data_IF_442476918819
#
_entry.id   IF_442476918819
#
_cell.length_a   1.000
_cell.length_b   1.000
_cell.length_c   1.000
_cell.angle_alpha   90.00
_cell.angle_beta   90.00
_cell.angle_gamma   90.00
#
_symmetry.space_group_name_H-M   'P 1'
#
loop_
_entity.id
_entity.type
_entity.pdbx_description
1 polymer ?
#
# COMPACT_ATOMS: atom_id res chain seq x y z
N UNK A 1 52.00 9.91 -33.28
CA UNK A 1 50.93 9.34 -32.46
C UNK A 1 50.08 10.54 -32.21
N UNK A 2 49.06 10.99 -32.75
CA UNK A 2 48.54 12.34 -32.53
C UNK A 2 46.76 12.20 -31.45
N UNK A 3 46.87 12.99 -30.23
CA UNK A 3 46.04 13.10 -29.81
C UNK A 3 44.58 12.28 -29.84
N UNK A 4 44.24 11.36 -28.51
CA UNK A 4 42.81 11.53 -28.21
C UNK A 4 42.30 12.12 -27.29
N UNK A 5 41.96 13.67 -27.09
CA UNK A 5 40.94 13.90 -26.26
C UNK A 5 39.72 14.22 -26.80
N UNK A 6 39.14 13.57 -26.06
CA UNK A 6 37.26 13.59 -26.58
C UNK A 6 36.45 14.02 -25.32
N UNK A 7 36.42 14.91 -24.58
CA UNK A 7 35.64 15.65 -23.43
C UNK A 7 33.86 15.20 -23.83
N UNK A 8 33.71 14.27 -23.27
CA UNK A 8 32.32 14.13 -23.49
C UNK A 8 31.60 14.69 -23.09
N UNK A 9 31.02 15.80 -22.94
CA UNK A 9 30.10 16.83 -21.99
C UNK A 9 28.84 15.97 -22.14
N UNK A 10 28.10 15.34 -21.00
CA UNK A 10 26.94 15.00 -20.68
C UNK A 10 26.16 15.89 -20.18
N UNK A 11 25.20 16.82 -21.22
CA UNK A 11 24.36 17.48 -21.28
C UNK A 11 23.01 16.61 -20.41
N UNK A 12 23.47 16.86 -18.99
CA UNK A 12 22.11 16.58 -18.20
C UNK A 12 21.00 17.98 -18.41
N UNK A 13 20.16 17.61 -19.52
CA UNK A 13 18.73 17.80 -19.96
C UNK A 13 17.60 17.33 -19.12
N UNK A 14 17.59 16.49 -17.66
CA UNK A 14 16.43 16.50 -17.29
C UNK A 14 15.19 17.70 -17.28
N UNK A 15 14.91 18.00 -18.37
CA UNK A 15 13.72 18.50 -18.12
C UNK A 15 12.44 17.38 -18.20
N UNK A 16 12.15 17.65 -17.01
CA UNK A 16 10.81 16.43 -16.46
C UNK A 16 9.73 17.00 -17.17
N UNK A 17 9.26 15.31 -17.82
CA UNK A 17 8.10 15.69 -18.62
C UNK A 17 7.01 16.23 -17.22
N UNK A 18 6.16 17.12 -17.58
CA UNK A 18 4.75 16.93 -16.41
C UNK A 18 4.05 15.88 -17.35
N UNK A 19 4.26 15.20 -16.44
CA UNK A 19 3.15 14.13 -16.72
C UNK A 19 1.59 14.28 -16.13
N UNK A 20 0.90 14.40 -17.46
CA UNK A 20 -0.49 14.90 -17.75
C UNK A 20 -1.49 14.03 -16.90
N UNK A 21 -2.39 14.69 -16.00
CA UNK A 21 -3.19 14.44 -15.31
C UNK A 21 -4.16 14.94 -14.05
N UNK A 22 -4.75 14.64 -13.05
CA UNK A 22 -5.70 15.46 -12.62
C UNK A 22 -4.54 16.40 -11.32
N UNK A 23 -3.52 15.54 -10.69
CA UNK A 23 -2.54 16.01 -9.62
C UNK A 23 -2.01 17.03 -10.30
N UNK A 24 -1.66 18.12 -9.54
CA UNK A 24 -0.73 19.05 -10.29
C UNK A 24 0.14 18.96 -9.62
N UNK A 25 1.66 19.01 -10.48
CA UNK A 25 2.80 19.34 -10.31
C UNK A 25 3.64 18.79 -8.36
N UNK A 26 3.01 20.15 -7.96
CA UNK A 26 3.25 20.27 -6.77
C UNK A 26 2.75 18.55 -5.36
N UNK A 27 1.45 18.63 -5.98
CA UNK A 27 0.76 17.72 -5.35
C UNK A 27 1.36 16.34 -5.32
N UNK A 28 1.78 15.90 -6.42
CA UNK A 28 2.44 14.95 -7.55
C UNK A 28 4.02 14.54 -6.61
N UNK A 29 4.55 15.71 -6.86
CA UNK A 29 5.97 15.55 -6.12
C UNK A 29 6.10 15.44 -4.65
N UNK A 30 4.84 16.09 -4.00
CA UNK A 30 4.39 15.49 -2.32
C UNK A 30 4.70 14.01 -2.06
N UNK A 31 3.11 13.44 -2.80
CA UNK A 31 2.39 12.53 -2.79
C UNK A 31 3.64 11.46 -3.16
N UNK A 32 4.71 11.59 -4.20
CA UNK A 32 5.66 10.71 -4.55
C UNK A 32 6.72 10.82 -3.67
N UNK A 33 7.14 12.00 -2.77
CA UNK A 33 7.80 12.05 -1.81
C UNK A 33 7.56 10.94 -0.57
N UNK A 34 5.99 11.38 -0.23
CA UNK A 34 5.62 10.22 0.51
C UNK A 34 6.02 8.98 0.66
N UNK A 35 5.46 8.68 -0.78
CA UNK A 35 5.30 7.20 -0.85
C UNK A 35 6.54 6.87 -0.68
N UNK A 36 7.60 7.19 -1.47
CA UNK A 36 9.20 6.85 -1.03
C UNK A 36 9.62 7.02 0.41
N UNK A 37 9.12 7.31 1.03
CA UNK A 37 9.32 7.92 2.62
C UNK A 37 8.62 6.63 3.24
N UNK A 38 7.91 6.23 2.78
CA UNK A 38 6.81 4.30 3.81
C UNK A 38 7.80 3.99 2.80
N UNK A 39 8.20 3.71 1.27
CA UNK A 39 9.28 3.06 1.00
C UNK A 39 10.23 2.74 1.94
N UNK A 40 10.92 3.43 2.47
CA UNK A 40 12.18 3.63 3.01
C UNK A 40 12.14 3.09 4.52
N UNK A 41 11.14 3.31 4.85
CA UNK A 41 10.80 2.87 6.24
C UNK A 41 10.11 1.23 6.32
N UNK A 42 9.67 0.56 5.76
CA UNK A 42 9.31 -0.35 5.02
C UNK A 42 10.51 -1.21 4.84
N UNK A 43 11.79 -0.91 4.28
CA UNK A 43 13.05 -1.54 3.84
C UNK A 43 13.71 -1.18 5.16
N UNK A 44 13.52 -0.14 6.08
CA UNK A 44 14.46 -0.02 7.11
C UNK A 44 14.26 -0.94 8.47
N UNK A 45 12.69 -1.14 8.25
CA UNK A 45 12.20 -2.28 9.23
C UNK A 45 12.62 -3.22 8.95
N UNK A 46 12.35 -4.18 7.57
CA UNK A 46 12.90 -5.29 7.17
C UNK A 46 14.92 -5.45 7.21
N UNK A 47 15.45 -4.42 7.03
CA UNK A 47 17.03 -5.02 6.76
C UNK A 47 17.49 -4.29 7.92
N UNK A 48 17.38 -2.85 8.96
CA UNK A 48 18.20 -2.58 9.47
C UNK A 48 18.03 -2.20 11.05
N UNK A 49 19.00 -2.27 11.87
CA UNK A 49 19.42 -2.51 13.47
C UNK A 49 19.85 -1.21 14.00
N UNK A 50 20.21 -0.13 13.20
CA UNK A 50 20.79 1.04 13.48
C UNK A 50 21.26 1.56 12.08
N UNK A 51 21.67 2.88 12.32
CA UNK A 51 21.76 3.94 11.12
C UNK A 51 21.07 4.13 10.61
N UNK A 52 19.46 4.38 10.52
CA UNK A 52 18.56 4.53 10.46
C UNK A 52 18.23 5.39 9.07
N UNK A 53 19.13 6.38 8.85
CA UNK A 53 19.21 7.44 7.96
C UNK A 53 20.46 7.61 7.22
N UNK A 54 21.34 6.56 7.51
CA UNK A 54 22.58 6.41 6.37
C UNK A 54 23.67 7.44 6.75
N UNK A 55 23.40 8.22 7.87
CA UNK A 55 24.29 9.02 8.31
C UNK A 55 25.76 8.95 7.54
N UNK A 56 26.11 7.90 7.99
CA UNK A 56 27.81 7.00 7.79
C UNK A 56 27.11 5.70 6.73
N UNK A 57 28.31 5.51 6.23
CA UNK A 57 28.30 4.28 5.30
C UNK A 57 28.24 2.90 6.29
N UNK A 58 26.87 2.34 5.09
CA UNK A 58 26.46 1.25 5.52
C UNK A 58 27.68 0.18 5.83
N UNK A 59 27.14 -0.24 7.21
CA UNK A 59 27.92 -1.49 7.74
C UNK A 59 27.38 -2.38 7.79
N UNK A 60 28.33 -4.08 7.77
CA UNK A 60 27.31 -5.08 8.15
C UNK A 60 26.56 -5.03 8.96
N UNK A 61 27.07 -4.16 10.38
CA UNK A 61 26.75 -4.21 12.03
C UNK A 61 25.35 -3.42 11.75
N UNK A 62 25.19 -2.51 11.05
CA UNK A 62 23.83 -1.82 11.08
C UNK A 62 22.87 -2.47 10.73
N UNK A 63 23.05 -4.13 9.83
CA UNK A 63 21.99 -5.07 9.02
C UNK A 63 21.11 -5.90 10.07
N UNK A 64 20.46 -5.92 10.40
CA UNK A 64 19.76 -7.79 11.25
C UNK A 64 20.08 -8.76 10.81
N UNK A 65 20.85 -9.64 11.58
CA UNK A 65 21.64 -10.61 11.62
C UNK A 65 20.60 -11.97 10.98
N UNK A 66 19.10 -11.91 11.05
CA UNK A 66 18.11 -12.92 10.41
C UNK A 66 17.36 -11.48 9.53
N UNK A 67 16.97 -11.39 8.89
CA UNK A 67 15.82 -10.88 7.74
C UNK A 67 14.68 -11.33 7.67
N UNK A 68 13.74 -10.64 8.68
CA UNK A 68 12.50 -11.45 8.43
C UNK A 68 11.57 -9.95 8.01
N UNK A 69 10.28 -10.60 7.13
CA UNK A 69 9.39 -9.45 6.61
C UNK A 69 9.12 -9.91 5.05
N UNK A 70 8.21 -9.04 4.75
CA UNK A 70 7.91 -8.95 3.29
C UNK A 70 8.03 -7.86 2.72
N UNK A 71 9.07 -7.79 1.45
CA UNK A 71 8.63 -6.53 0.47
C UNK A 71 8.06 -6.31 -0.53
N UNK A 72 7.51 -8.16 -0.90
CA UNK A 72 6.65 -8.07 -2.36
C UNK A 72 5.44 -7.13 -2.74
N UNK A 73 4.85 -6.75 -1.77
CA UNK A 73 3.55 -6.44 -1.59
C UNK A 73 3.42 -4.72 -0.98
N UNK A 74 4.69 -4.54 -0.20
CA UNK A 74 5.03 -3.46 0.58
C UNK A 74 4.86 -2.15 -0.24
N UNK A 75 5.30 -1.72 -1.68
CA UNK A 75 5.01 -1.16 -2.61
C UNK A 75 4.31 -0.48 -3.24
N UNK A 76 3.42 -1.82 -3.38
CA UNK A 76 1.79 -1.45 -3.50
C UNK A 76 1.00 -0.79 -2.83
N UNK A 77 1.10 -1.54 -1.17
CA UNK A 77 0.09 -0.87 -0.33
C UNK A 77 0.47 0.69 -0.19
N UNK A 78 2.00 0.94 -0.03
CA UNK A 78 2.30 2.53 0.68
C UNK A 78 1.39 3.20 -1.07
N UNK A 79 1.83 2.44 -2.12
CA UNK A 79 0.93 3.70 -3.20
C UNK A 79 -0.28 3.78 -2.86
N UNK A 80 -1.00 2.74 -2.70
CA UNK A 80 -2.66 2.61 -2.71
C UNK A 80 -3.00 3.59 -1.29
N UNK A 81 -2.53 3.11 -0.33
CA UNK A 81 -2.67 3.69 1.12
C UNK A 81 -2.22 5.39 0.70
N UNK A 82 -1.47 5.70 0.18
CA UNK A 82 -0.83 7.47 0.28
C UNK A 82 -2.11 7.88 -1.03
N UNK A 83 -3.20 7.10 -2.13
CA UNK A 83 -3.69 7.98 -2.60
C UNK A 83 -5.34 7.83 -1.60
N UNK A 84 -5.57 6.94 -1.24
CA UNK A 84 -6.63 6.71 -0.05
C UNK A 84 -6.14 7.80 1.04
N UNK A 85 -4.97 7.97 1.65
CA UNK A 85 -4.90 9.16 2.25
C UNK A 85 -5.32 10.11 1.58
N UNK A 86 -4.91 10.96 0.49
CA UNK A 86 -5.19 12.13 -0.39
C UNK A 86 -6.58 12.25 -0.32
N UNK A 87 -8.05 11.29 -0.51
CA UNK A 87 -8.98 11.19 -0.91
C UNK A 87 -10.06 11.73 0.39
N UNK A 88 -9.40 11.01 1.31
CA UNK A 88 -9.73 11.21 2.75
C UNK A 88 -9.58 12.84 3.22
N UNK A 89 -8.31 13.36 3.30
CA UNK A 89 -8.08 14.81 3.40
C UNK A 89 -8.60 15.77 2.98
N UNK A 90 -9.29 15.02 1.62
CA UNK A 90 -9.62 16.41 0.62
C UNK A 90 -10.85 16.44 0.85
N UNK A 91 -11.45 15.27 0.71
CA UNK A 91 -13.41 15.01 0.57
C UNK A 91 -13.57 14.72 2.10
N UNK A 92 -12.84 15.00 2.88
CA UNK A 92 -12.79 14.59 5.01
C UNK A 92 -13.81 13.59 5.00
N UNK A 93 -13.80 12.33 4.49
CA UNK A 93 -14.11 10.90 4.58
C UNK A 93 -14.02 10.33 5.82
N UNK A 94 -14.84 9.40 5.92
CA UNK A 94 -14.80 8.28 6.92
C UNK A 94 -14.62 7.27 5.94
N UNK A 95 -13.47 7.05 6.71
CA UNK A 95 -12.79 5.37 5.56
C UNK A 95 -11.76 5.00 6.85
N UNK A 96 -11.82 3.63 6.45
CA UNK A 96 -10.73 2.78 7.11
C UNK A 96 -10.23 1.50 5.57
N UNK A 97 -9.14 1.04 6.32
CA UNK A 97 -8.49 0.13 5.44
C UNK A 97 -8.70 -0.95 5.85
N UNK A 98 -8.80 -2.33 5.06
CA UNK A 98 -8.57 -4.07 5.60
C UNK A 98 -7.32 -4.20 4.12
N UNK A 99 -6.50 -4.64 4.91
CA UNK A 99 -5.31 -5.38 4.14
C UNK A 99 -5.41 -6.62 4.18
N UNK A 100 -5.89 -7.10 2.91
CA UNK A 100 -6.05 -8.80 2.69
C UNK A 100 -4.81 -8.88 2.65
N UNK A 101 -3.75 -8.61 2.07
CA UNK A 101 -2.13 -8.98 2.14
C UNK A 101 -1.43 -8.65 3.26
N UNK A 102 -1.48 -9.14 4.21
CA UNK A 102 -1.66 -8.40 5.88
C UNK A 102 -0.18 -8.83 6.00
N UNK A 103 1.08 -10.11 5.22
CA UNK A 103 2.19 -9.85 5.49
C UNK A 103 2.77 -8.71 5.11
N UNK A 104 2.43 -7.77 4.54
CA UNK A 104 2.80 -6.42 4.23
C UNK A 104 2.70 -5.36 5.41
N UNK A 105 2.90 -5.89 6.39
CA UNK A 105 2.53 -5.50 7.61
C UNK A 105 4.06 -4.02 8.29
N UNK A 106 5.02 -3.59 7.72
CA UNK A 106 5.93 -2.82 7.35
C UNK A 106 4.94 -1.42 6.83
N UNK A 107 4.55 -1.55 5.92
CA UNK A 107 3.97 -0.59 5.22
C UNK A 107 2.73 -0.06 6.37
N UNK A 108 1.92 -0.97 6.86
CA UNK A 108 0.64 0.27 7.87
C UNK A 108 1.74 0.63 9.06
N UNK A 109 2.95 -0.34 9.38
CA UNK A 109 3.33 0.50 10.91
C UNK A 109 4.30 1.53 10.15
N UNK A 110 4.75 2.34 8.69
CA UNK A 110 5.39 3.15 8.63
C UNK A 110 4.32 4.21 8.36
N UNK A 111 3.41 3.74 7.74
CA UNK A 111 2.00 4.81 7.42
C UNK A 111 1.59 5.25 8.85
N UNK A 112 0.84 4.37 9.86
CA UNK A 112 0.93 4.83 11.36
C UNK A 112 2.25 5.86 11.83
N UNK A 113 3.44 5.31 11.80
CA UNK A 113 4.45 6.22 11.89
C UNK A 113 4.55 7.31 11.71
N UNK A 114 4.33 7.48 10.30
CA UNK A 114 4.26 8.76 9.76
C UNK A 114 3.21 9.78 9.93
N UNK A 115 2.00 9.57 9.87
CA UNK A 115 1.15 10.19 10.52
C UNK A 115 0.68 10.15 11.97
N UNK A 116 1.74 10.12 12.75
CA UNK A 116 1.79 10.28 14.30
C UNK A 116 1.69 9.38 15.44
N UNK A 117 0.47 8.49 14.68
CA UNK A 117 -0.52 7.78 15.83
C UNK A 117 0.44 6.77 16.28
N UNK A 118 1.75 6.02 15.54
CA UNK A 118 2.06 4.93 16.35
C UNK A 118 2.73 5.78 17.66
N UNK A 119 3.38 7.29 17.78
CA UNK A 119 4.19 7.68 18.50
C UNK A 119 2.81 7.76 19.36
N UNK A 120 2.32 8.60 19.70
CA UNK A 120 0.76 8.54 20.30
C UNK A 120 0.88 7.33 21.23
N UNK A 121 0.29 5.86 20.09
CA UNK A 121 0.32 4.69 21.25
C UNK A 121 1.36 4.34 21.61
N UNK A 122 3.00 4.46 21.19
CA UNK A 122 3.93 3.83 21.46
C UNK A 122 4.76 5.37 21.86
N UNK A 123 4.43 6.08 23.04
CA UNK A 123 5.55 6.70 23.74
C UNK A 123 7.30 7.49 22.85
N UNK A 124 7.79 5.74 23.49
CA UNK A 124 9.11 5.20 23.40
C UNK A 124 9.30 5.18 21.82
N UNK A 125 8.60 5.31 20.78
CA UNK A 125 9.32 5.72 19.25
C UNK A 125 8.61 6.46 18.49
N UNK A 126 9.76 7.68 19.31
CA UNK A 126 9.56 8.98 18.91
C UNK A 126 9.44 9.41 17.36
N UNK A 127 8.78 11.02 16.61
CA UNK A 127 9.34 11.02 15.15
C UNK A 127 10.94 11.73 15.53
N UNK A 128 11.96 10.99 15.77
CA UNK A 128 13.08 11.35 15.71
C UNK A 128 14.18 10.46 14.99
N UNK A 129 15.66 10.62 14.93
CA UNK A 129 16.38 9.18 14.14
C UNK A 129 16.40 8.17 15.40
N UNK A 130 16.54 8.46 16.65
CA UNK A 130 16.67 7.73 18.10
C UNK A 130 14.42 6.87 17.49
N UNK A 131 14.05 7.00 17.47
CA UNK A 131 12.82 6.65 17.32
C UNK A 131 12.66 5.73 16.39
N UNK A 132 13.17 6.33 15.13
CA UNK A 132 13.12 5.58 14.00
C UNK A 132 14.16 4.23 14.03
N UNK A 133 14.92 4.62 14.68
CA UNK A 133 16.20 3.66 15.24
C UNK A 133 15.47 2.17 15.52
N UNK A 134 14.72 2.48 17.01
CA UNK A 134 14.32 1.64 17.68
C UNK A 134 12.94 0.82 16.90
N UNK A 135 11.71 1.94 16.14
CA UNK A 135 11.06 1.45 14.89
C UNK A 135 11.00 0.29 14.46
N UNK A 136 12.90 0.47 13.42
CA UNK A 136 13.61 -0.21 12.25
C UNK A 136 13.86 -1.74 13.28
N UNK A 137 14.63 -1.53 14.51
CA UNK A 137 15.05 -2.29 15.71
C UNK A 137 14.12 -3.68 15.80
N UNK A 138 12.96 -3.18 16.37
CA UNK A 138 11.81 -4.22 16.66
C UNK A 138 10.82 -4.66 15.77
N UNK A 139 10.65 -4.41 14.52
CA UNK A 139 9.93 -4.95 13.79
C UNK A 139 10.16 -6.46 13.59
N UNK A 140 9.57 -7.39 13.60
CA UNK A 140 9.82 -8.86 13.56
C UNK A 140 11.13 -9.25 14.36
N UNK A 141 11.23 -8.86 15.43
CA UNK A 141 12.69 -8.80 16.19
C UNK A 141 12.25 -9.56 17.73
N UNK A 142 12.88 -10.45 18.42
CA UNK A 142 12.55 -10.82 19.41
C UNK A 142 12.30 -10.13 20.74
N UNK A 143 10.87 -10.17 20.98
CA UNK A 143 10.54 -8.73 22.13
C UNK A 143 10.16 -7.50 21.11
N UNK A 144 9.89 -7.43 19.45
CA UNK A 144 9.35 -6.35 19.21
C UNK A 144 7.84 -6.75 18.50
N UNK A 145 7.72 -6.48 17.59
CA UNK A 145 6.06 -6.37 16.79
C UNK A 145 6.60 -7.40 15.74
N UNK A 146 5.37 -7.96 15.58
CA UNK A 146 5.06 -8.55 14.48
C UNK A 146 5.57 -8.20 13.38
N UNK A 147 5.18 -9.47 11.81
CA UNK A 147 5.45 -9.25 10.52
C UNK A 147 4.36 -8.65 9.72
N UNK A 148 3.02 -9.10 10.70
CA UNK A 148 1.97 -8.78 9.68
C UNK A 148 0.97 -7.48 10.50
N UNK A 149 -0.22 -6.84 9.91
CA UNK A 149 -0.98 -5.97 10.18
C UNK A 149 -1.61 -6.27 10.93
N UNK A 150 -0.87 -6.82 12.18
CA UNK A 150 -1.16 -7.91 13.60
C UNK A 150 -2.07 -5.97 14.67
N UNK A 151 -2.36 -6.85 15.55
CA UNK A 151 -3.81 -5.83 16.11
C UNK A 151 -3.23 -4.72 17.13
N UNK A 152 -1.85 -4.86 17.53
CA UNK A 152 -1.03 -3.94 17.85
C UNK A 152 -0.51 -2.75 16.97
N UNK A 153 -0.55 -2.67 15.44
CA UNK A 153 -0.76 -1.75 14.41
C UNK A 153 -1.97 -0.72 14.22
N UNK A 154 -1.84 0.24 15.10
CA UNK A 154 -2.94 1.27 15.05
C UNK A 154 -3.57 1.07 13.69
N UNK A 155 -4.62 1.29 13.90
CA UNK A 155 -6.14 1.33 12.80
C UNK A 155 -6.08 0.01 12.08
N UNK A 156 -5.61 -1.12 12.37
CA UNK A 156 -5.66 -2.70 11.90
C UNK A 156 -7.01 -3.42 12.78
N UNK A 157 -8.14 -3.55 11.74
CA UNK A 157 -8.93 -4.59 12.32
C UNK A 157 -9.17 -6.13 11.64
N UNK A 158 -8.16 -6.13 10.98
CA UNK A 158 -7.87 -7.13 10.06
C UNK A 158 -6.39 -7.73 9.78
N UNK A 159 -5.94 -8.64 10.45
CA UNK A 159 -4.17 -9.32 10.48
C UNK A 159 -3.47 -9.42 8.94
N UNK A 160 -4.80 -9.77 7.84
CA UNK A 160 -4.13 -11.02 7.05
C UNK A 160 -3.07 -11.73 7.18
N UNK A 161 -3.01 -12.70 8.07
CA UNK A 161 -2.03 -13.56 8.44
C UNK A 161 -2.32 -15.04 7.93
N UNK A 162 -3.75 -15.23 7.91
CA UNK A 162 -4.51 -16.32 7.53
C UNK A 162 -5.59 -15.32 6.11
N UNK A 163 -4.95 -15.74 5.31
CA UNK A 163 -5.55 -15.18 3.71
C UNK A 163 -7.23 -15.56 3.23
N UNK A 164 -7.77 -14.68 3.12
CA UNK A 164 -8.80 -14.97 2.60
C UNK A 164 -10.30 -14.10 2.90
N UNK A 165 -10.44 -13.52 4.10
CA UNK A 165 -10.98 -13.52 5.11
C UNK A 165 -11.07 -11.73 4.71
N UNK A 166 -10.83 -11.22 3.98
CA UNK A 166 -10.38 -9.44 3.62
C UNK A 166 -12.19 -8.71 3.77
N UNK A 167 -12.93 -9.29 2.38
CA UNK A 167 -13.87 -8.77 1.73
C UNK A 167 -15.11 -9.11 2.66
N UNK A 168 -15.37 -10.06 3.31
CA UNK A 168 -16.10 -10.55 4.78
C UNK A 168 -15.90 -9.77 5.64
N UNK A 169 -14.60 -9.41 6.39
CA UNK A 169 -14.50 -8.17 7.12
C UNK A 169 -14.94 -6.95 6.79
N UNK A 170 -14.51 -6.55 5.33
CA UNK A 170 -15.09 -5.36 5.10
C UNK A 170 -16.18 -5.01 4.81
N UNK A 171 -17.06 -5.87 4.32
CA UNK A 171 -18.60 -6.24 4.20
C UNK A 171 -18.94 -5.63 5.69
N UNK A 172 -19.03 -6.75 6.45
CA UNK A 172 -19.28 -6.76 8.01
C UNK A 172 -18.81 -5.24 8.54
N UNK A 173 -17.48 -4.65 8.41
CA UNK A 173 -17.62 -3.15 9.01
C UNK A 173 -18.81 -2.20 8.27
N UNK A 174 -19.15 -2.20 6.89
CA UNK A 174 -19.60 -1.26 6.16
C UNK A 174 -21.41 -1.35 6.95
N UNK A 175 -21.97 -2.64 7.06
CA UNK A 175 -23.12 -3.37 7.74
C UNK A 175 -23.42 -1.91 8.90
N UNK A 176 -24.69 -1.55 8.74
CA UNK A 176 -25.26 -0.57 9.55
C UNK A 176 -24.19 0.78 9.67
N UNK A 177 -23.59 1.15 9.04
CA UNK A 177 -22.80 2.28 8.56
C UNK A 177 -22.77 3.18 7.74
N UNK A 178 -23.50 3.77 7.36
CA UNK A 178 -24.07 4.11 6.10
C UNK A 178 -22.77 5.56 5.75
N UNK A 179 -21.89 6.14 6.30
CA UNK A 179 -20.98 6.81 6.21
C UNK A 179 -19.62 6.09 6.15
N UNK A 180 -19.37 5.01 6.18
CA UNK A 180 -18.28 4.78 6.01
C UNK A 180 -17.62 4.13 4.96
N UNK A 181 -16.71 4.43 4.41
CA UNK A 181 -16.00 3.96 3.25
C UNK A 181 -15.07 2.80 3.69
N UNK A 182 -15.34 1.74 3.15
CA UNK A 182 -14.49 0.52 3.80
C UNK A 182 -13.45 0.18 2.78
N UNK A 183 -12.30 0.73 2.04
CA UNK A 183 -11.38 0.44 1.27
C UNK A 183 -10.47 -1.20 1.82
N UNK A 184 -10.44 -2.13 0.81
CA UNK A 184 -10.40 -3.46 0.83
C UNK A 184 -9.11 -3.98 -0.01
N UNK A 185 -8.01 -3.81 0.22
CA UNK A 185 -6.84 -4.53 -0.23
C UNK A 185 -7.01 -6.01 -0.40
N UNK A 186 -7.04 -6.38 -1.52
CA UNK A 186 -7.19 -7.95 -1.64
C UNK A 186 -5.75 -8.46 -2.42
N UNK A 187 -5.18 -9.12 -2.07
CA UNK A 187 -4.25 -10.04 -3.04
C UNK A 187 -4.55 -11.07 -3.64
N UNK A 188 -4.21 -11.01 -4.78
CA UNK A 188 -3.86 -11.65 -6.22
C UNK A 188 -4.64 -12.99 -5.88
N UNK A 189 -3.08 -13.63 -4.94
CA UNK A 189 -2.62 -14.89 -4.52
C UNK A 189 -3.80 -15.21 -3.78
N UNK A 190 -4.39 -14.46 -2.41
CA UNK A 190 -5.90 -14.56 -1.60
C UNK A 190 -6.88 -14.66 -2.23
N UNK A 191 -7.07 -14.20 -3.86
CA UNK A 191 -8.17 -13.85 -4.33
C UNK A 191 -8.14 -15.52 -5.08
N UNK A 192 -7.43 -16.74 -5.20
CA UNK A 192 -7.78 -17.93 -4.81
C UNK A 192 -8.08 -18.43 -3.94
N UNK A 193 -8.51 -18.12 -2.91
CA UNK A 193 -8.94 -18.84 -1.81
C UNK A 193 -10.17 -18.62 -1.67
N UNK A 194 -11.22 -19.61 -1.04
CA UNK A 194 -12.40 -20.38 -1.35
C UNK A 194 -13.52 -19.14 -0.69
N UNK A 195 -13.00 -18.56 0.48
CA UNK A 195 -13.71 -17.38 1.09
C UNK A 195 -13.40 -16.25 0.30
N UNK A 196 -12.43 -15.90 -0.32
CA UNK A 196 -12.34 -14.81 -0.69
C UNK A 196 -13.10 -15.01 -1.95
N UNK A 197 -13.11 -16.14 -3.07
CA UNK A 197 -13.64 -16.35 -4.27
C UNK A 197 -15.06 -15.86 -4.10
N UNK A 198 -15.77 -16.53 -3.13
CA UNK A 198 -17.56 -16.22 -2.63
C UNK A 198 -17.56 -15.08 -1.97
N UNK A 199 -16.78 -14.37 -1.05
CA UNK A 199 -17.21 -12.85 -0.64
C UNK A 199 -17.32 -11.81 -1.63
N UNK A 200 -16.74 -11.80 -2.68
CA UNK A 200 -17.30 -10.97 -3.89
C UNK A 200 -18.69 -11.07 -4.03
N UNK A 201 -19.20 -12.08 -3.63
CA UNK A 201 -21.02 -11.98 -3.62
C UNK A 201 -21.88 -11.11 -2.68
N UNK A 202 -20.79 -10.87 -1.59
CA UNK A 202 -21.46 -9.57 -0.69
C UNK A 202 -21.98 -8.46 -0.64
N UNK A 203 -22.23 -7.47 -1.96
CA UNK A 203 -22.24 -6.56 -2.44
C UNK A 203 -24.29 -6.92 -2.83
N UNK A 204 -24.63 -8.15 -2.87
CA UNK A 204 -26.39 -8.68 -3.13
C UNK A 204 -26.74 -8.49 -1.75
N UNK A 205 -25.73 -8.47 -0.56
CA UNK A 205 -26.16 -8.28 1.03
C UNK A 205 -26.70 -6.68 1.84
N UNK A 206 -25.75 -5.99 0.59
CA UNK A 206 -25.42 -4.50 1.53
C UNK A 206 -26.75 -3.64 0.90
N UNK A 207 -26.99 -2.85 1.25
CA UNK A 207 -28.51 -1.80 1.00
C UNK A 207 -27.76 -0.17 1.30
N UNK A 208 -27.19 0.22 0.28
CA UNK A 208 -26.56 1.81 -0.01
C UNK A 208 -27.60 2.51 1.03
N UNK A 209 -29.15 2.68 1.78
CA UNK A 209 -29.48 3.13 2.00
C UNK A 209 -29.16 3.58 3.61
N UNK A 210 -28.80 2.10 3.95
CA UNK A 210 -28.19 2.28 5.63
C UNK A 210 -27.26 1.41 5.91
N UNK A 211 -26.50 0.99 4.93
CA UNK A 211 -25.14 0.31 5.16
C UNK A 211 -24.26 1.35 4.40
N UNK A 212 -22.54 1.58 4.98
CA UNK A 212 -21.66 1.83 4.19
C UNK A 212 -21.25 1.82 2.74
N UNK A 213 -19.74 1.76 2.09
CA UNK A 213 -19.61 1.40 1.06
C UNK A 213 -18.27 0.34 0.92
N UNK A 214 -18.23 -0.46 0.44
CA UNK A 214 -16.88 -1.34 0.47
C UNK A 214 -16.25 -0.93 -1.27
N UNK A 215 -14.96 -0.48 -1.04
CA UNK A 215 -14.28 -0.36 -1.98
C UNK A 215 -13.43 -1.37 -2.09
N UNK A 216 -13.45 -2.43 -3.07
CA UNK A 216 -12.34 -3.51 -3.15
C UNK A 216 -11.72 -2.84 -4.28
N UNK A 217 -9.75 -3.57 -3.57
CA UNK A 217 -9.02 -3.21 -4.72
C UNK A 217 -8.35 -4.48 -4.56
N UNK A 218 -8.28 -5.11 -5.93
CA UNK A 218 -7.47 -6.10 -6.37
C UNK A 218 -6.40 -5.56 -6.58
N UNK A 219 -5.23 -6.05 -5.44
CA UNK A 219 -3.98 -5.76 -5.75
C UNK A 219 -3.32 -6.69 -6.51
N UNK A 220 -3.43 -7.16 -7.68
CA UNK A 220 -2.72 -7.58 -9.16
C UNK A 220 -0.94 -7.25 -9.35
N UNK A 221 -0.52 -7.79 -8.16
CA UNK A 221 1.12 -7.55 -8.59
C UNK A 221 1.61 -8.77 -9.15
N UNK A 222 0.88 -9.90 -9.87
CA UNK A 222 1.20 -10.74 -10.54
C UNK A 222 1.67 -12.32 -10.04
N UNK A 223 1.93 -12.33 -8.60
CA UNK A 223 2.50 -13.29 -8.22
C UNK A 223 1.75 -13.29 -6.61
N UNK A 224 2.19 -14.49 -6.29
CA UNK A 224 1.96 -15.04 -4.90
C UNK A 224 3.59 -15.66 -4.82
N UNK A 225 3.61 -16.08 -3.32
CA UNK A 225 5.45 -16.85 -3.11
C UNK A 225 6.38 -17.36 -3.82
N UNK A 226 5.38 -17.86 -4.93
CA UNK A 226 6.74 -19.09 -5.67
C UNK A 226 5.68 -19.11 -7.08
N UNK A 227 4.51 -18.64 -7.26
CA UNK A 227 3.89 -18.81 -8.35
C UNK A 227 3.13 -17.34 -8.98
N UNK A 228 3.09 -17.62 -10.05
CA UNK A 228 1.93 -16.28 -10.80
C UNK A 228 0.34 -16.47 -9.99
N UNK A 229 -0.16 -15.73 -9.94
CA UNK A 229 -1.43 -15.52 -9.87
C UNK A 229 -2.60 -15.67 -10.56
N UNK A 230 -3.85 -16.68 -10.60
CA UNK A 230 -4.54 -16.73 -11.98
C UNK A 230 -5.28 -15.81 -12.12
N UNK A 231 -6.00 -15.05 -11.49
CA UNK A 231 -6.50 -13.60 -12.08
C UNK A 231 -5.31 -12.21 -12.58
N UNK A 232 -4.05 -12.08 -12.41
CA UNK A 232 -2.77 -11.94 -13.15
C UNK A 232 -2.76 -12.41 -14.81
N UNK A 233 -3.14 -13.57 -14.98
CA UNK A 233 -2.67 -14.68 -16.45
C UNK A 233 -3.69 -14.49 -17.24
N UNK A 234 -5.29 -14.28 -16.77
CA UNK A 234 -6.29 -14.59 -17.64
C UNK A 234 -6.24 -12.92 -18.71
N UNK A 235 -7.29 -13.27 -19.78
CA UNK A 235 -7.35 -12.33 -21.03
C UNK A 235 -7.66 -11.32 -19.65
N UNK A 236 -7.38 -9.80 -20.04
CA UNK A 236 -8.07 -8.19 -19.49
C UNK A 236 -9.63 -8.26 -19.36
N UNK A 237 -10.06 -9.12 -20.89
CA UNK A 237 -11.76 -8.96 -20.97
C UNK A 237 -12.40 -9.95 -20.00
N UNK A 238 -11.43 -11.02 -20.11
CA UNK A 238 -11.91 -12.06 -19.45
C UNK A 238 -12.06 -11.67 -17.60
N UNK A 239 -11.21 -11.04 -17.04
CA UNK A 239 -11.07 -10.24 -15.97
C UNK A 239 -12.13 -9.00 -15.54
N UNK A 240 -12.21 -8.73 -16.93
CA UNK A 240 -13.09 -7.39 -16.66
C UNK A 240 -14.87 -8.28 -16.41
N UNK A 241 -15.03 -9.04 -17.52
CA UNK A 241 -16.36 -9.91 -17.24
C UNK A 241 -16.36 -10.34 -16.02
N UNK A 242 -15.39 -10.85 -15.19
CA UNK A 242 -15.47 -11.94 -14.11
C UNK A 242 -16.26 -10.55 -12.82
N UNK A 243 -15.65 -9.49 -12.83
CA UNK A 243 -16.10 -8.21 -12.45
C UNK A 243 -17.55 -8.03 -12.57
N UNK A 244 -17.63 -7.73 -13.54
CA UNK A 244 -19.14 -7.08 -14.21
C UNK A 244 -19.96 -8.35 -13.60
N UNK A 245 -19.46 -9.31 -14.13
CA UNK A 245 -20.44 -10.86 -13.67
C UNK A 245 -20.42 -10.99 -12.29
N UNK A 246 -19.73 -10.22 -11.62
CA UNK A 246 -20.24 -10.09 -10.29
C UNK A 246 -21.09 -9.02 -9.21
N UNK A 247 -21.31 -8.20 -10.71
CA UNK A 247 -21.94 -6.73 -10.47
C UNK A 247 -21.42 -5.45 -9.84
N UNK A 248 -19.61 -5.77 -9.86
CA UNK A 248 -18.82 -4.77 -9.75
C UNK A 248 -19.03 -4.14 -11.26
N UNK A 249 -18.37 -2.75 -11.28
CA UNK A 249 -17.81 -1.39 -12.26
C UNK A 249 -16.20 -1.99 -12.12
N UNK A 250 -15.43 -2.47 -12.72
CA UNK A 250 -13.99 -2.37 -12.72
C UNK A 250 -12.94 -1.30 -13.14
N UNK A 251 -12.43 -0.99 -12.76
CA UNK A 251 -11.57 0.29 -13.11
C UNK A 251 -9.67 0.03 -12.96
N UNK A 252 -9.63 -0.22 -13.55
CA UNK A 252 -7.66 -0.59 -14.14
C UNK A 252 -6.76 0.63 -14.19
N UNK A 253 -5.68 0.41 -13.39
CA UNK A 253 -4.36 0.87 -12.92
C UNK A 253 -3.67 0.20 -13.39
N UNK A 254 -2.47 0.67 -14.17
CA UNK A 254 -1.67 -0.27 -14.65
C UNK A 254 -0.11 0.58 -15.09
N UNK A 255 0.61 -0.15 -14.73
CA UNK A 255 2.20 0.22 -14.81
C UNK A 255 3.10 0.03 -14.16
N UNK A 256 4.49 1.01 -14.29
CA UNK A 256 5.98 0.72 -13.50
C UNK A 256 6.36 2.05 -13.59
N UNK A 257 6.10 3.07 -14.36
CA UNK A 257 6.55 4.58 -13.53
C UNK A 257 5.29 4.82 -12.31
N UNK A 258 5.86 5.28 -11.49
CA UNK A 258 5.49 5.68 -10.52
C UNK A 258 4.68 7.21 -10.66
N UNK A 259 5.02 8.20 -11.41
CA UNK A 259 4.42 9.01 -11.76
C UNK A 259 3.22 8.58 -12.72
N UNK A 260 3.11 8.28 -13.59
CA UNK A 260 1.98 8.01 -14.17
C UNK A 260 1.15 7.33 -13.37
N UNK A 261 1.47 6.02 -12.76
CA UNK A 261 0.83 5.34 -11.90
C UNK A 261 0.19 6.30 -10.55
N UNK A 262 1.00 7.28 -9.85
CA UNK A 262 -0.23 8.54 -9.07
C UNK A 262 -0.98 8.95 -10.00
N UNK A 263 -1.24 9.47 -11.23
CA UNK A 263 -1.74 10.24 -12.38
C UNK A 263 -3.16 9.31 -12.10
N UNK A 264 -3.00 8.38 -12.73
CA UNK A 264 -3.81 7.26 -12.84
C UNK A 264 -4.88 6.75 -12.02
N UNK A 265 -4.34 6.65 -10.39
CA UNK A 265 -4.58 6.58 -9.35
C UNK A 265 -5.29 7.51 -8.67
N UNK A 266 -4.67 8.42 -9.10
CA UNK A 266 -5.75 10.25 -8.53
C UNK A 266 -7.10 9.80 -9.71
N UNK A 267 -7.09 9.82 -10.77
CA UNK A 267 -7.77 10.20 -11.79
C UNK A 267 -9.43 8.92 -11.39
N UNK A 268 -8.49 7.46 -11.17
CA UNK A 268 -9.60 6.75 -10.85
C UNK A 268 -10.64 6.71 -9.24
N UNK A 269 -9.99 6.78 -8.49
CA UNK A 269 -9.88 7.34 -6.86
C UNK A 269 -10.91 8.64 -7.11
N UNK A 270 -10.87 9.53 -7.70
CA UNK A 270 -11.25 10.76 -8.33
C UNK A 270 -12.77 10.48 -8.23
N UNK A 271 -12.57 9.77 -9.64
CA UNK A 271 -14.17 8.91 -10.18
C UNK A 271 -14.57 7.86 -9.39
N UNK A 272 -14.25 7.05 -9.17
CA UNK A 272 -15.07 6.03 -7.86
C UNK A 272 -14.99 6.37 -6.70
N UNK A 273 -14.82 7.70 -5.99
CA UNK A 273 -15.26 7.95 -4.49
C UNK A 273 -16.25 9.20 -5.35
N UNK A 274 -16.49 10.09 -6.58
CA UNK A 274 -17.63 10.16 -6.74
C UNK A 274 -18.87 10.23 -6.96
N UNK A 275 -18.46 8.50 -7.18
CA UNK A 275 -19.52 7.58 -7.71
C UNK A 275 -20.40 6.87 -6.41
N UNK A 276 -19.93 6.49 -5.40
CA UNK A 276 -20.07 6.20 -4.09
C UNK A 276 -21.00 7.22 -3.68
#
# INVERSE_FOLDING_TARGET
MATVTAEAKRKTADGGKTVAGPLSAEELRKMDAYFRALNYLSVGQIYLLDNPLLKEPLKREHIKPRLLGHWGTSPGLNMLCVHLNRVIKRDDLNMIYIIGPGHGGPSMVAHAYLEGTYTEVYPNITEDAEGMKKLFKQFSFPGGVPSHVAPETPGSIHEGGELGYALSHAFGAAFDNPDLIVACVVGDGEAETGPLATSWQSNKFLNPALDGCVLPILHLNGYKIANPCILARIPKDELQKYFEGMGYTPYFVEGHDPQAVHQQLADVLDTVVAEI
#
